data_IF_521797981268
#
_entry.id   IF_521797981268
#
_cell.length_a   1.000
_cell.length_b   1.000
_cell.length_c   1.000
_cell.angle_alpha   90.00
_cell.angle_beta   90.00
_cell.angle_gamma   90.00
#
_symmetry.space_group_name_H-M   'P 1'
#
loop_
_entity.id
_entity.type
_entity.pdbx_description
1 polymer ?
#
# COMPACT_ATOMS: atom_id res chain seq x y z
N UNK A 1 83.93 -29.12 -50.23
CA UNK A 1 84.04 -30.33 -49.41
C UNK A 1 82.56 -30.47 -48.80
N UNK A 2 82.31 -31.45 -49.10
CA UNK A 2 80.95 -32.72 -48.69
C UNK A 2 80.57 -32.31 -47.55
N UNK A 3 79.27 -32.45 -47.33
CA UNK A 3 78.11 -33.67 -47.20
C UNK A 3 76.94 -32.78 -47.26
N UNK A 4 75.59 -33.22 -47.96
CA UNK A 4 74.70 -34.25 -47.87
C UNK A 4 74.52 -35.07 -46.90
N UNK A 5 72.91 -34.70 -46.86
CA UNK A 5 71.99 -36.14 -46.65
C UNK A 5 70.44 -34.98 -46.02
N UNK A 6 69.50 -35.27 -47.12
CA UNK A 6 68.06 -36.22 -47.35
C UNK A 6 67.73 -36.51 -46.44
N UNK A 7 66.71 -37.42 -46.32
CA UNK A 7 65.55 -37.23 -47.09
C UNK A 7 64.36 -37.24 -46.47
N UNK A 8 62.81 -37.29 -46.93
CA UNK A 8 61.47 -37.91 -46.07
C UNK A 8 61.19 -37.89 -45.44
N UNK A 9 59.73 -37.73 -45.14
CA UNK A 9 58.80 -37.69 -45.86
C UNK A 9 57.24 -37.82 -44.97
N UNK A 10 56.31 -37.07 -45.09
CA UNK A 10 55.19 -37.37 -46.66
C UNK A 10 53.83 -36.51 -46.34
N UNK A 11 53.19 -35.83 -47.03
CA UNK A 11 51.97 -35.53 -47.42
C UNK A 11 50.84 -35.52 -46.14
N UNK A 12 49.91 -34.51 -46.04
CA UNK A 12 48.89 -34.43 -47.53
C UNK A 12 48.24 -33.34 -47.06
N UNK A 13 48.32 -32.38 -48.37
CA UNK A 13 47.12 -31.51 -48.76
C UNK A 13 46.69 -30.04 -48.08
N UNK A 14 46.95 -29.15 -49.28
CA UNK A 14 45.81 -28.21 -49.29
C UNK A 14 45.02 -27.93 -48.37
N UNK A 15 44.89 -26.64 -48.48
CA UNK A 15 44.81 -24.76 -49.31
C UNK A 15 44.93 -24.04 -47.96
N UNK A 16 45.59 -23.13 -48.84
CA UNK A 16 45.60 -21.37 -48.11
C UNK A 16 45.84 -20.76 -48.81
N UNK A 17 44.97 -19.66 -49.64
CA UNK A 17 45.59 -19.19 -51.27
C UNK A 17 46.44 -17.57 -50.61
N UNK A 18 47.39 -17.12 -50.36
CA UNK A 18 47.76 -15.93 -50.14
C UNK A 18 46.68 -14.85 -50.69
N UNK A 19 46.49 -13.93 -50.00
CA UNK A 19 46.14 -12.52 -50.88
C UNK A 19 46.63 -11.40 -50.02
N UNK A 20 47.29 -10.51 -50.56
CA UNK A 20 47.72 -9.32 -50.47
C UNK A 20 47.41 -8.20 -49.23
N UNK A 21 48.28 -7.79 -48.19
CA UNK A 21 48.23 -6.74 -47.89
C UNK A 21 47.54 -5.60 -48.34
N UNK A 22 45.98 -5.22 -47.56
CA UNK A 22 45.86 -3.84 -48.03
C UNK A 22 45.97 -3.05 -47.19
N UNK A 23 47.24 -2.09 -47.86
CA UNK A 23 47.73 -0.62 -46.98
C UNK A 23 47.02 -0.03 -45.76
N UNK A 24 47.53 0.40 -45.30
CA UNK A 24 47.42 1.16 -43.82
C UNK A 24 46.26 2.34 -44.23
N UNK A 25 45.15 1.95 -43.68
CA UNK A 25 44.18 3.05 -43.52
C UNK A 25 44.54 3.71 -42.23
N UNK A 26 44.76 4.81 -41.79
CA UNK A 26 44.68 5.52 -41.12
C UNK A 26 44.12 5.57 -39.60
N UNK A 27 43.91 4.70 -38.75
CA UNK A 27 43.50 4.97 -37.52
C UNK A 27 43.01 6.33 -37.36
N UNK A 28 41.91 6.59 -37.58
CA UNK A 28 41.23 8.01 -36.89
C UNK A 28 41.69 8.03 -35.58
N UNK A 29 42.11 9.02 -35.31
CA UNK A 29 41.92 8.93 -33.56
C UNK A 29 40.72 9.39 -33.10
N UNK A 30 40.46 8.66 -32.01
CA UNK A 30 39.51 8.54 -31.16
C UNK A 30 39.83 9.80 -30.21
N UNK A 31 38.85 10.81 -30.95
CA UNK A 31 38.69 12.03 -29.72
C UNK A 31 38.43 11.07 -28.74
N UNK A 32 39.56 11.27 -27.47
CA UNK A 32 38.89 11.43 -25.79
C UNK A 32 37.73 11.99 -25.75
N UNK A 33 36.92 11.21 -26.10
CA UNK A 33 35.49 11.85 -25.00
C UNK A 33 35.59 12.35 -23.98
N UNK A 34 35.85 13.18 -23.57
CA UNK A 34 35.95 13.54 -21.76
C UNK A 34 34.50 12.85 -21.51
N UNK A 35 34.82 11.70 -21.46
CA UNK A 35 33.43 11.23 -20.61
C UNK A 35 33.43 12.09 -19.02
N UNK A 36 32.92 13.61 -18.48
CA UNK A 36 32.69 13.81 -17.44
C UNK A 36 32.37 12.30 -16.94
N UNK A 37 32.97 12.30 -15.33
CA UNK A 37 32.83 11.43 -14.41
C UNK A 37 31.50 11.97 -13.76
N UNK A 38 30.97 12.11 -14.03
CA UNK A 38 29.55 12.91 -12.86
C UNK A 38 29.17 11.66 -12.47
N UNK A 39 29.87 11.82 -11.29
CA UNK A 39 29.03 10.78 -10.24
C UNK A 39 27.42 11.30 -10.08
N UNK A 40 26.96 9.98 -10.56
CA UNK A 40 25.78 9.89 -10.08
C UNK A 40 24.91 9.66 -8.79
N UNK A 41 26.39 9.26 -8.27
CA UNK A 41 25.55 8.78 -6.92
C UNK A 41 24.55 10.25 -5.71
N UNK A 42 24.94 11.20 -5.92
CA UNK A 42 23.78 12.22 -5.89
C UNK A 42 22.73 12.62 -6.60
N UNK A 43 22.34 11.75 -7.91
CA UNK A 43 21.46 12.25 -8.14
C UNK A 43 20.66 11.68 -8.32
N UNK A 44 20.30 10.34 -7.72
CA UNK A 44 19.19 9.32 -7.77
C UNK A 44 18.79 9.39 -6.26
N UNK A 45 17.51 10.24 -6.34
CA UNK A 45 17.20 9.99 -4.76
C UNK A 45 15.95 9.23 -4.33
N UNK A 46 15.99 8.45 -3.38
CA UNK A 46 14.42 7.77 -2.94
C UNK A 46 14.21 8.28 -1.32
N UNK A 47 12.88 8.90 -1.32
CA UNK A 47 12.37 9.93 -0.58
C UNK A 47 10.98 8.78 0.06
N UNK A 48 10.91 8.53 1.22
CA UNK A 48 10.17 7.86 1.75
C UNK A 48 8.93 8.50 2.81
N UNK A 49 7.78 8.30 3.20
CA UNK A 49 6.99 9.54 3.69
C UNK A 49 6.25 8.36 4.29
N UNK A 50 5.72 7.69 5.86
CA UNK A 50 4.77 7.38 5.97
C UNK A 50 3.12 8.96 7.03
N UNK A 51 2.12 8.48 6.63
CA UNK A 51 1.30 9.60 7.15
C UNK A 51 0.04 9.09 6.90
N UNK A 52 -0.79 9.01 8.47
CA UNK A 52 -2.03 9.03 8.67
C UNK A 52 -3.01 9.45 7.36
N UNK A 53 -3.99 8.33 6.39
CA UNK A 53 -4.74 8.33 5.17
C UNK A 53 -5.99 8.03 5.65
N UNK A 54 -7.25 8.86 5.91
CA UNK A 54 -8.57 7.83 5.98
C UNK A 54 -8.65 6.93 7.05
N UNK A 55 -9.02 5.50 6.94
CA UNK A 55 -8.66 4.43 8.01
C UNK A 55 -7.86 4.37 7.83
N UNK A 56 -6.66 4.51 7.06
CA UNK A 56 -5.56 3.50 6.91
C UNK A 56 -4.17 4.55 6.90
N UNK A 57 -2.88 4.01 6.48
CA UNK A 57 -2.03 4.35 7.02
C UNK A 57 -1.50 4.39 5.09
N UNK A 58 -1.01 5.57 4.51
CA UNK A 58 -0.35 6.16 3.40
C UNK A 58 1.02 5.79 3.36
N UNK A 59 1.69 5.33 2.57
CA UNK A 59 3.36 5.33 2.85
C UNK A 59 3.77 6.00 0.85
N UNK A 60 4.23 7.01 1.11
CA UNK A 60 4.66 7.30 0.01
C UNK A 60 6.05 6.86 -0.79
N UNK A 61 6.63 6.84 -1.60
CA UNK A 61 7.74 6.64 -1.96
C UNK A 61 7.86 7.55 -3.16
N UNK A 62 8.87 8.44 -3.64
CA UNK A 62 9.34 9.20 -4.79
C UNK A 62 10.83 9.30 -4.59
N UNK A 63 10.94 8.27 -6.53
CA UNK A 63 12.08 8.03 -6.94
C UNK A 63 12.51 9.01 -7.51
N UNK A 64 13.64 9.94 -7.64
CA UNK A 64 13.67 11.46 -8.32
C UNK A 64 15.12 10.81 -8.72
N UNK A 65 14.82 11.64 -10.02
CA UNK A 65 15.98 10.82 -11.35
C UNK A 65 16.34 12.73 -11.84
N UNK A 66 17.34 13.46 -11.00
CA UNK A 66 17.66 14.43 -11.61
C UNK A 66 19.34 14.58 -12.23
N UNK A 67 19.94 13.41 -13.04
CA UNK A 67 20.63 13.18 -13.68
C UNK A 67 19.69 13.27 -15.13
N UNK A 68 20.79 13.73 -16.10
CA UNK A 68 19.83 13.43 -17.17
C UNK A 68 19.65 12.58 -17.97
N UNK A 69 20.59 11.54 -17.47
CA UNK A 69 20.55 9.92 -18.50
C UNK A 69 19.07 9.28 -17.37
N UNK A 70 18.71 7.86 -18.43
CA UNK A 70 17.29 7.16 -17.92
C UNK A 70 18.08 6.22 -16.90
N UNK A 71 17.06 6.02 -15.93
CA UNK A 71 17.69 4.95 -15.07
C UNK A 71 16.49 3.82 -15.32
N UNK A 72 16.99 2.29 -15.81
CA UNK A 72 15.98 1.49 -15.87
C UNK A 72 16.56 0.17 -15.07
N UNK A 73 15.52 -0.78 -15.46
CA UNK A 73 15.03 -2.31 -14.76
C UNK A 73 14.93 -2.10 -12.65
N UNK A 74 14.30 -1.10 -12.74
CA UNK A 74 13.72 -0.45 -11.52
C UNK A 74 13.52 -1.30 -10.50
N UNK A 75 13.51 -2.02 -9.30
CA UNK A 75 12.91 -2.84 -8.40
C UNK A 75 13.33 -2.00 -7.00
N UNK A 76 11.83 -1.92 -6.51
CA UNK A 76 11.56 -1.69 -5.23
C UNK A 76 10.80 -2.71 -4.41
N UNK A 77 12.02 -2.68 -3.37
CA UNK A 77 11.37 -3.67 -1.86
C UNK A 77 10.78 -3.15 -1.08
N UNK A 78 9.51 -2.54 -0.32
CA UNK A 78 9.37 -2.86 0.83
C UNK A 78 8.85 -3.78 1.74
N UNK A 79 9.74 -3.53 3.10
CA UNK A 79 9.28 -4.27 4.29
C UNK A 79 8.44 -3.93 4.92
N UNK A 80 7.28 -4.52 5.54
CA UNK A 80 6.32 -4.24 6.09
C UNK A 80 6.06 -5.34 7.47
N UNK A 81 5.87 -4.65 8.78
CA UNK A 81 5.04 -5.40 9.82
C UNK A 81 4.18 -6.31 9.67
N UNK A 82 3.90 -7.84 10.02
CA UNK A 82 2.91 -8.88 9.67
C UNK A 82 1.40 -7.86 10.05
N UNK A 83 1.42 -7.12 11.12
CA UNK A 83 0.21 -6.36 11.42
C UNK A 83 -0.30 -5.15 10.55
N UNK A 84 0.54 -5.19 9.51
CA UNK A 84 0.07 -4.05 8.14
C UNK A 84 -0.24 -4.80 7.04
N UNK A 85 -1.38 -4.97 6.69
CA UNK A 85 -1.75 -5.34 5.43
C UNK A 85 -1.81 -4.49 4.25
N UNK A 86 -1.27 -4.99 2.78
CA UNK A 86 -1.42 -3.74 1.83
C UNK A 86 -2.67 -4.09 1.32
N UNK A 87 -3.70 -2.53 1.07
CA UNK A 87 -5.35 -2.61 0.86
C UNK A 87 -5.25 -1.98 -0.98
N UNK A 88 -4.02 -0.96 -1.12
CA UNK A 88 -4.29 -0.65 -1.98
C UNK A 88 -3.05 0.05 -2.31
N UNK A 89 -2.51 0.16 -3.66
CA UNK A 89 -1.31 1.04 -4.56
C UNK A 89 -1.89 2.07 -5.37
N UNK A 90 -1.22 3.37 -5.73
CA UNK A 90 -1.09 4.30 -6.62
C UNK A 90 0.26 4.31 -7.26
N UNK A 91 0.48 4.05 -8.84
CA UNK A 91 -0.74 3.18 -9.84
C UNK A 91 -1.10 2.13 -9.31
N UNK A 92 -2.07 1.86 -9.49
CA UNK A 92 -2.60 0.16 -9.15
C UNK A 92 -2.08 -0.69 -10.35
N UNK A 93 -1.26 -0.11 -11.81
CA UNK A 93 -0.49 -1.19 -12.35
C UNK A 93 0.46 -1.65 -11.80
N UNK A 94 0.78 -1.73 -10.59
CA UNK A 94 1.82 -2.12 -10.12
C UNK A 94 2.00 -3.92 -9.85
N UNK A 95 2.62 -4.58 -10.43
CA UNK A 95 3.10 -6.15 -10.22
C UNK A 95 3.14 -6.29 -8.64
N UNK A 96 2.20 -6.45 -7.67
CA UNK A 96 2.98 -6.39 -6.38
C UNK A 96 2.48 -8.33 -5.89
N UNK A 97 3.85 -8.21 -5.99
CA UNK A 97 3.75 -9.95 -5.05
C UNK A 97 4.20 -9.59 -3.51
N UNK A 98 3.23 -10.21 -2.38
CA UNK A 98 3.74 -10.47 -1.55
C UNK A 98 3.95 -11.28 -1.40
N UNK A 99 4.87 -11.65 -0.73
CA UNK A 99 5.79 -12.61 0.49
C UNK A 99 5.25 -12.84 1.48
N UNK A 100 5.10 -13.87 1.98
CA UNK A 100 4.61 -14.16 3.34
C UNK A 100 5.81 -15.21 3.63
N UNK A 101 6.98 -14.68 4.20
CA UNK A 101 8.13 -15.71 4.25
C UNK A 101 7.61 -16.64 5.53
N UNK A 102 7.75 -17.74 5.61
CA UNK A 102 7.95 -18.97 6.75
C UNK A 102 7.31 -18.35 7.70
N UNK A 103 6.48 -19.13 8.83
CA UNK A 103 5.73 -18.83 9.95
C UNK A 103 6.36 -17.86 11.02
N UNK A 104 7.90 -17.92 11.29
CA UNK A 104 9.02 -17.67 11.70
C UNK A 104 9.26 -15.94 11.26
N UNK A 105 8.88 -15.40 10.08
CA UNK A 105 9.28 -13.96 9.57
C UNK A 105 8.52 -12.36 10.18
N UNK A 106 8.70 -12.25 10.95
CA UNK A 106 8.04 -11.25 11.40
C UNK A 106 7.06 -9.86 10.90
N UNK A 107 7.99 -9.87 9.33
CA UNK A 107 7.86 -9.05 8.13
C UNK A 107 7.13 -9.69 6.99
N UNK A 108 6.18 -8.41 6.23
CA UNK A 108 6.13 -9.08 5.08
C UNK A 108 6.12 -8.34 3.99
N UNK A 109 6.51 -8.91 2.50
CA UNK A 109 7.45 -7.85 1.52
C UNK A 109 6.33 -8.00 0.55
N UNK A 110 6.53 -6.71 -0.03
CA UNK A 110 6.00 -6.03 -1.27
C UNK A 110 6.37 -5.66 -1.93
N UNK A 111 6.93 -6.51 -3.56
CA UNK A 111 8.02 -5.69 -4.68
C UNK A 111 7.20 -5.15 -5.49
N UNK A 112 7.71 -3.89 -6.01
CA UNK A 112 7.61 -3.13 -7.33
C UNK A 112 8.34 -3.17 -8.45
N UNK A 113 7.79 -3.40 -9.65
CA UNK A 113 8.46 -2.99 -10.95
C UNK A 113 8.23 -2.54 -12.06
N UNK A 114 9.69 -1.76 -12.88
CA UNK A 114 8.93 -0.80 -13.64
C UNK A 114 10.14 -0.49 -14.13
N UNK A 115 9.90 -0.01 -15.91
CA UNK A 115 11.02 -0.17 -16.98
C UNK A 115 12.06 0.95 -16.78
N UNK A 116 11.31 1.90 -16.67
CA UNK A 116 12.03 2.85 -16.89
C UNK A 116 11.64 4.69 -16.46
N UNK A 117 12.87 5.09 -15.72
CA UNK A 117 12.48 6.56 -15.21
C UNK A 117 13.16 7.23 -15.67
N UNK A 118 13.05 8.74 -16.73
CA UNK A 118 13.59 9.14 -17.91
C UNK A 118 15.03 10.69 -17.06
N UNK A 119 15.59 10.56 -17.45
CA UNK A 119 16.31 12.00 -17.14
C UNK A 119 15.30 13.08 -16.34
N UNK A 120 15.87 13.72 -15.34
CA UNK A 120 14.96 14.60 -14.85
C UNK A 120 13.39 14.43 -14.75
N UNK A 121 13.07 13.54 -14.44
CA UNK A 121 12.14 12.73 -13.79
C UNK A 121 11.62 12.83 -12.43
N UNK A 122 10.53 12.43 -12.28
CA UNK A 122 10.57 11.47 -10.52
C UNK A 122 9.27 10.90 -10.90
N UNK A 123 9.35 9.62 -10.21
CA UNK A 123 8.19 8.44 -9.93
C UNK A 123 7.43 8.43 -8.66
N UNK A 124 6.16 8.85 -8.40
CA UNK A 124 5.47 8.57 -7.29
C UNK A 124 4.53 7.55 -7.27
N UNK A 125 5.11 6.59 -5.60
CA UNK A 125 4.09 5.16 -5.42
C UNK A 125 3.31 5.52 -4.37
N UNK A 126 2.17 5.34 -4.34
CA UNK A 126 1.54 5.29 -2.76
C UNK A 126 1.35 3.85 -2.28
N UNK A 127 1.65 3.40 -1.26
CA UNK A 127 0.97 2.49 -0.75
C UNK A 127 0.05 2.44 0.46
N UNK A 128 -0.88 1.67 0.60
CA UNK A 128 -1.93 2.62 2.02
C UNK A 128 -1.90 0.67 2.15
N UNK A 129 -1.32 1.19 3.53
CA UNK A 129 -1.34 -0.06 4.58
C UNK A 129 -2.70 0.00 5.32
N UNK A 130 -3.80 -1.16 5.91
CA UNK A 130 -4.37 -1.32 6.87
C UNK A 130 -4.12 -2.12 7.75
N UNK A 131 -3.80 -1.45 8.75
CA UNK A 131 -3.86 -2.57 10.71
C UNK A 131 -4.76 -3.20 10.70
N UNK A 132 -4.23 -4.61 11.02
CA UNK A 132 -4.86 -5.34 11.25
C UNK A 132 -4.70 -6.05 12.71
N UNK A 133 -3.83 -4.93 13.46
CA UNK A 133 -4.05 -5.29 14.83
C UNK A 133 -3.44 -3.80 15.43
N UNK A 134 -3.49 -3.68 16.93
CA UNK A 134 -3.72 -2.17 17.44
C UNK A 134 -2.22 -1.81 18.54
N UNK A 135 -1.71 -3.32 18.89
CA UNK A 135 -0.72 -3.43 20.05
C UNK A 135 0.83 -3.65 19.41
N UNK A 136 1.16 -3.26 18.63
CA UNK A 136 2.42 -3.48 17.69
C UNK A 136 3.02 -2.60 17.46
N UNK A 137 4.30 -2.28 17.33
CA UNK A 137 5.18 -1.46 16.97
C UNK A 137 5.99 -2.56 15.73
N UNK A 138 6.29 -1.76 14.68
CA UNK A 138 7.21 -1.95 13.61
C UNK A 138 7.84 -0.85 13.04
N UNK A 139 8.61 -1.66 11.89
CA UNK A 139 9.28 -0.62 11.10
C UNK A 139 9.03 -1.30 9.78
N UNK A 140 8.72 -0.10 8.89
CA UNK A 140 8.83 -0.12 7.01
C UNK A 140 10.00 0.77 6.54
N UNK A 141 10.53 -0.09 5.87
CA UNK A 141 11.87 -0.14 4.77
C UNK A 141 11.45 -0.19 3.76
N UNK A 142 12.31 0.31 2.71
CA UNK A 142 12.12 0.40 1.80
C UNK A 142 13.53 0.29 1.31
N UNK A 143 14.06 -0.52 0.05
CA UNK A 143 15.34 -0.58 -0.63
C UNK A 143 14.70 -0.29 -2.37
N UNK A 144 15.84 0.32 -3.21
CA UNK A 144 15.11 0.19 -4.71
C UNK A 144 16.80 0.10 -5.36
N UNK A 145 16.40 -1.11 -6.26
CA UNK A 145 17.82 -1.58 -6.86
C UNK A 145 17.30 -0.99 -8.44
N UNK A 146 18.58 -0.54 -9.14
CA UNK A 146 18.13 0.09 -10.69
C UNK A 146 19.56 0.05 -11.31
N UNK A 147 19.44 0.27 -12.59
CA UNK A 147 20.29 0.29 -13.59
C UNK A 147 20.56 1.50 -13.99
N UNK A 148 21.79 2.31 -14.26
CA UNK A 148 22.29 3.86 -14.61
C UNK A 148 23.01 3.72 -15.78
N UNK A 149 23.44 4.41 -16.16
CA UNK A 149 24.70 4.73 -17.28
C UNK A 149 25.56 4.05 -17.31
N UNK A 150 26.12 3.03 -18.44
CA UNK A 150 27.07 1.89 -17.99
C UNK A 150 27.00 0.87 -17.43
N UNK A 151 25.28 0.20 -17.33
CA UNK A 151 25.22 -0.83 -17.11
C UNK A 151 25.23 -1.08 -15.72
N UNK A 152 25.59 -0.44 -14.57
CA UNK A 152 25.98 -0.24 -13.16
C UNK A 152 24.67 -0.16 -12.57
N UNK A 153 24.69 -1.97 -11.66
CA UNK A 153 23.01 -2.11 -10.62
C UNK A 153 23.51 -1.26 -9.76
N UNK A 154 22.58 -0.39 -9.33
CA UNK A 154 23.15 0.30 -8.19
C UNK A 154 21.55 -0.03 -6.68
N UNK A 155 22.31 0.39 -5.42
CA UNK A 155 21.17 -0.12 -4.80
C UNK A 155 21.12 1.13 -3.81
N UNK A 156 19.91 1.66 -3.52
CA UNK A 156 19.40 2.52 -2.60
C UNK A 156 18.58 1.99 -1.72
N UNK A 157 19.14 2.48 -0.09
CA UNK A 157 18.24 1.86 1.13
C UNK A 157 18.03 2.89 2.03
N UNK A 158 16.46 3.26 2.23
CA UNK A 158 16.02 4.02 3.03
C UNK A 158 16.14 3.65 4.78
N UNK A 159 16.33 4.54 5.24
CA UNK A 159 16.24 4.64 6.99
C UNK A 159 14.78 4.04 7.37
N UNK A 160 14.65 2.99 7.86
CA UNK A 160 13.62 2.43 9.12
C UNK A 160 12.49 3.41 9.66
N UNK A 161 11.37 3.63 9.22
CA UNK A 161 10.05 4.40 9.58
C UNK A 161 9.38 3.84 10.57
N UNK A 162 9.52 3.92 11.49
CA UNK A 162 8.71 3.34 13.17
C UNK A 162 6.85 3.68 12.71
N UNK A 163 6.44 2.56 12.95
CA UNK A 163 4.71 3.09 13.23
C UNK A 163 4.38 2.27 14.22
N UNK A 164 3.60 2.79 15.35
CA UNK A 164 3.26 2.49 16.53
C UNK A 164 1.71 2.42 16.18
N UNK A 165 0.55 1.44 16.61
CA UNK A 165 -0.95 1.86 17.25
C UNK A 165 -0.69 1.63 18.78
N UNK A 166 -1.32 2.78 18.57
CA UNK A 166 -1.18 3.03 20.50
C UNK A 166 -2.68 2.59 20.88
N UNK A 167 -3.22 1.51 21.86
CA UNK A 167 -4.53 0.99 22.30
C UNK A 167 -4.60 2.64 22.90
N UNK A 168 -6.50 2.74 22.33
CA UNK A 168 -7.14 3.80 22.94
C UNK A 168 -8.21 3.29 24.10
N UNK A 169 -8.64 4.15 24.77
CA UNK A 169 -9.52 4.65 25.88
C UNK A 169 -10.33 5.58 25.89
N UNK A 170 -11.97 4.94 26.04
CA UNK A 170 -12.73 6.23 25.69
C UNK A 170 -13.05 6.52 27.00
N UNK A 171 -13.99 8.08 27.70
CA UNK A 171 -14.31 8.48 28.21
C UNK A 171 -15.95 9.25 27.86
N UNK A 172 -16.67 8.34 28.93
CA UNK A 172 -18.05 8.47 28.34
C UNK A 172 -18.28 10.14 28.11
N UNK A 173 -18.87 10.97 26.68
CA UNK A 173 -18.89 12.16 26.88
C UNK A 173 -20.01 12.24 26.42
N UNK A 174 -21.16 13.02 26.95
CA UNK A 174 -22.46 13.93 25.64
C UNK A 174 -21.95 15.16 25.46
N UNK A 175 -22.58 15.06 24.12
CA UNK A 175 -22.28 15.81 23.21
C UNK A 175 -23.94 16.21 22.83
N UNK A 176 -24.87 17.58 23.07
CA UNK A 176 -25.82 18.14 22.42
C UNK A 176 -26.23 17.74 21.29
N UNK A 177 -26.51 16.52 20.37
CA UNK A 177 -27.50 16.79 18.83
C UNK A 177 -27.18 17.74 18.30
N UNK A 178 -27.55 19.02 18.98
CA UNK A 178 -27.45 20.25 18.61
C UNK A 178 -26.37 20.72 17.95
N UNK A 179 -24.88 20.08 18.69
CA UNK A 179 -23.72 20.84 18.29
C UNK A 179 -22.83 19.82 17.81
N UNK A 180 -23.07 18.84 17.47
CA UNK A 180 -22.38 17.68 16.32
C UNK A 180 -22.39 18.23 15.08
N UNK A 181 -23.09 19.08 14.44
CA UNK A 181 -22.65 19.99 13.45
C UNK A 181 -21.37 21.06 13.38
N UNK A 182 -21.47 21.50 14.83
CA UNK A 182 -20.49 22.50 14.96
C UNK A 182 -19.29 21.81 15.37
N UNK A 183 -19.36 20.97 15.82
CA UNK A 183 -17.92 19.95 16.44
C UNK A 183 -17.20 19.05 14.78
N UNK A 184 -17.65 18.82 13.71
CA UNK A 184 -17.85 18.49 12.86
C UNK A 184 -17.56 19.11 11.81
N UNK A 185 -17.62 20.66 12.45
CA UNK A 185 -16.70 22.17 11.74
C UNK A 185 -15.42 22.98 12.26
N UNK A 186 -15.26 22.61 13.47
CA UNK A 186 -13.81 22.50 14.15
C UNK A 186 -12.61 22.57 12.83
N UNK A 187 -11.85 23.48 12.99
CA UNK A 187 -10.64 22.98 12.52
C UNK A 187 -10.26 22.12 12.82
N UNK A 188 -9.38 21.55 11.84
CA UNK A 188 -8.41 20.45 12.46
C UNK A 188 -9.25 19.08 12.22
N UNK A 189 -10.59 19.15 12.51
CA UNK A 189 -11.21 17.79 12.26
C UNK A 189 -10.96 16.61 10.99
N UNK A 190 -10.43 15.92 10.98
CA UNK A 190 -10.17 14.47 10.54
C UNK A 190 -11.54 13.39 9.95
N UNK A 191 -11.62 13.29 9.47
CA UNK A 191 -12.84 12.10 8.99
C UNK A 191 -12.63 11.37 8.43
N UNK A 192 -12.57 9.73 8.76
CA UNK A 192 -12.08 8.64 8.23
C UNK A 192 -13.38 7.55 8.46
N UNK A 193 -13.62 6.45 6.87
CA UNK A 193 -14.79 5.57 7.16
C UNK A 193 -13.98 4.30 6.54
N UNK A 194 -14.74 3.46 7.48
CA UNK A 194 -14.46 1.92 6.84
C UNK A 194 -15.72 1.40 6.92
N UNK A 195 -15.80 0.31 5.69
CA UNK A 195 -16.97 0.23 5.12
C UNK A 195 -16.95 -1.33 4.37
N UNK A 196 -18.07 -2.22 5.00
CA UNK A 196 -17.79 -3.46 4.48
C UNK A 196 -19.14 -4.14 4.46
N UNK A 197 -19.16 -5.18 3.71
CA UNK A 197 -20.06 -5.99 3.36
C UNK A 197 -19.99 -7.63 3.63
N UNK A 198 -20.70 -8.23 3.81
CA UNK A 198 -20.73 -9.40 4.39
C UNK A 198 -21.27 -10.71 3.59
N UNK A 199 -20.32 -11.52 2.90
CA UNK A 199 -20.44 -12.25 1.78
C UNK A 199 -21.45 -13.32 2.12
N UNK A 200 -22.39 -13.61 2.54
CA UNK A 200 -23.00 -14.78 3.09
C UNK A 200 -24.31 -15.28 1.96
N UNK A 201 -24.42 -16.47 1.90
CA UNK A 201 -25.61 -16.69 1.11
C UNK A 201 -27.07 -16.75 1.75
N UNK A 202 -27.04 -16.33 3.07
CA UNK A 202 -28.24 -16.14 4.16
C UNK A 202 -28.86 -14.55 3.54
N UNK A 203 -29.58 -14.32 3.93
CA UNK A 203 -30.52 -12.83 4.37
C UNK A 203 -29.53 -12.27 4.74
N UNK A 204 -29.46 -10.54 4.52
CA UNK A 204 -29.11 -9.92 5.91
C UNK A 204 -29.96 -8.92 6.85
N UNK A 205 -29.73 -9.50 7.41
CA UNK A 205 -30.34 -8.80 8.47
C UNK A 205 -30.25 -7.63 8.92
N UNK A 206 -30.63 -6.49 8.82
CA UNK A 206 -30.00 -5.11 8.37
C UNK A 206 -30.07 -4.62 10.44
N UNK A 207 -31.22 -5.48 10.75
CA UNK A 207 -31.84 -4.76 12.41
C UNK A 207 -30.65 -5.80 13.31
N UNK A 208 -30.66 -6.67 12.64
CA UNK A 208 -29.74 -7.81 14.06
C UNK A 208 -27.90 -6.91 13.59
N UNK A 209 -27.50 -6.59 12.33
CA UNK A 209 -26.27 -5.86 11.89
C UNK A 209 -26.13 -4.35 12.41
N UNK A 210 -27.08 -3.52 12.68
CA UNK A 210 -27.25 -2.54 12.92
C UNK A 210 -27.10 -2.83 14.81
N UNK A 211 -27.68 -3.45 15.55
CA UNK A 211 -27.47 -3.81 17.02
C UNK A 211 -26.12 -4.30 17.66
N UNK A 212 -25.44 -4.90 15.98
CA UNK A 212 -24.13 -5.25 16.59
C UNK A 212 -23.52 -4.59 16.61
N UNK A 213 -22.99 -3.48 15.48
CA UNK A 213 -22.50 -2.25 15.53
C UNK A 213 -22.10 -1.10 16.81
N UNK A 214 -23.73 -1.37 16.89
CA UNK A 214 -23.79 -0.12 18.38
C UNK A 214 -23.20 -0.78 19.45
N UNK A 215 -23.74 -2.62 19.42
CA UNK A 215 -22.78 -2.32 21.27
C UNK A 215 -21.76 -2.69 20.94
N UNK A 216 -21.14 -2.99 19.94
CA UNK A 216 -19.39 -2.68 19.92
C UNK A 216 -18.84 -1.39 20.26
N UNK A 217 -19.42 -0.28 19.55
CA UNK A 217 -19.39 1.08 20.08
C UNK A 217 -19.49 1.25 21.29
N UNK A 218 -20.38 0.44 22.01
CA UNK A 218 -20.68 1.12 23.25
C UNK A 218 -20.00 0.61 23.95
N UNK A 219 -19.61 -1.02 24.11
CA UNK A 219 -18.46 -1.54 24.96
C UNK A 219 -17.22 -0.96 24.75
N UNK A 220 -16.90 -0.07 23.59
CA UNK A 220 -15.47 0.53 24.01
C UNK A 220 -15.89 2.06 24.30
N UNK A 221 -16.78 1.83 25.62
CA UNK A 221 -17.25 3.54 25.96
C UNK A 221 -17.81 4.87 25.46
N UNK A 222 -17.98 4.35 24.11
CA UNK A 222 -18.76 5.69 23.34
C UNK A 222 -20.46 6.04 23.71
N UNK A 223 -20.81 6.82 24.20
CA UNK A 223 -22.05 7.69 24.75
C UNK A 223 -22.33 7.32 23.99
N UNK A 224 -23.47 7.07 23.38
CA UNK A 224 -24.53 6.97 22.46
C UNK A 224 -25.27 8.61 22.70
N UNK A 225 -25.64 8.89 21.64
CA UNK A 225 -25.97 10.66 21.53
C UNK A 225 -27.41 10.64 20.31
N UNK A 226 -27.71 9.82 19.13
CA UNK A 226 -28.51 10.45 18.41
C UNK A 226 -28.69 8.67 18.13
N UNK A 227 -30.23 7.75 17.79
CA UNK A 227 -30.48 6.82 17.17
C UNK A 227 -31.50 7.05 16.58
N UNK A 228 -31.51 6.93 15.06
CA UNK A 228 -32.45 6.87 14.39
C UNK A 228 -32.61 4.84 13.44
N UNK A 229 -33.29 4.85 14.07
CA UNK A 229 -33.88 3.12 14.05
C UNK A 229 -34.35 2.80 12.51
N UNK A 230 -35.02 3.91 12.05
CA UNK A 230 -35.53 3.52 10.82
C UNK A 230 -34.86 3.66 9.32
N UNK A 231 -33.75 4.64 9.99
CA UNK A 231 -32.69 4.77 8.82
C UNK A 231 -31.36 4.05 8.95
N UNK A 232 -31.66 2.76 10.52
CA UNK A 232 -30.30 2.41 10.74
C UNK A 232 -29.03 3.17 10.93
N UNK A 233 -29.04 4.24 11.62
CA UNK A 233 -27.97 5.08 11.83
C UNK A 233 -27.82 5.76 13.72
N UNK A 234 -26.86 5.52 14.14
CA UNK A 234 -26.74 6.05 15.53
C UNK A 234 -25.34 6.82 15.34
N UNK A 235 -25.27 8.06 16.22
CA UNK A 235 -23.97 8.67 16.72
C UNK A 235 -23.62 9.03 18.26
N UNK A 236 -22.65 8.56 18.19
CA UNK A 236 -21.47 8.33 19.37
C UNK A 236 -20.51 8.99 19.68
N UNK A 237 -20.39 9.68 20.94
CA UNK A 237 -19.25 10.84 21.40
C UNK A 237 -18.56 10.10 22.26
N UNK A 238 -17.26 10.84 22.88
CA UNK A 238 -16.70 10.61 24.18
C UNK A 238 -15.27 11.56 23.72
N UNK A 239 -14.07 11.43 24.93
CA UNK A 239 -13.55 11.72 24.85
C UNK A 239 -12.23 10.63 25.08
N UNK A 240 -10.92 10.79 24.72
CA UNK A 240 -10.19 9.52 24.33
C UNK A 240 -8.79 9.84 25.48
N UNK A 241 -8.75 9.21 26.56
CA UNK A 241 -8.40 9.48 27.94
C UNK A 241 -7.01 9.94 27.90
N UNK A 242 -6.08 9.39 27.05
CA UNK A 242 -4.24 10.01 27.02
C UNK A 242 -4.34 11.39 26.42
N UNK A 243 -4.78 11.63 25.25
CA UNK A 243 -4.78 12.56 24.46
C UNK A 243 -5.61 13.68 24.96
N UNK A 244 -6.76 13.51 25.29
CA UNK A 244 -7.64 14.40 26.17
C UNK A 244 -8.81 14.81 25.07
N UNK A 245 -9.09 14.49 23.59
CA UNK A 245 -9.09 14.56 22.43
C UNK A 245 -10.73 14.15 22.55
N UNK A 246 -11.51 14.49 21.84
CA UNK A 246 -12.83 14.55 21.71
C UNK A 246 -12.65 13.65 20.18
N UNK A 247 -13.80 12.89 19.92
CA UNK A 247 -14.19 11.58 18.79
C UNK A 247 -15.37 11.43 18.70
N UNK A 248 -16.40 11.28 17.69
CA UNK A 248 -17.28 11.22 17.38
C UNK A 248 -17.52 9.95 16.14
N UNK A 249 -18.13 9.34 16.46
CA UNK A 249 -18.42 7.92 15.91
C UNK A 249 -19.98 7.70 15.38
N UNK A 250 -20.09 7.41 13.83
CA UNK A 250 -21.14 7.02 13.77
C UNK A 250 -21.36 5.25 13.23
N UNK A 251 -22.35 4.70 13.67
CA UNK A 251 -22.22 3.45 13.03
C UNK A 251 -23.86 3.82 12.19
N UNK A 252 -23.35 2.37 10.94
CA UNK A 252 -24.75 2.92 9.74
C UNK A 252 -24.89 1.34 9.20
N UNK A 253 -26.30 1.14 8.87
CA UNK A 253 -26.14 0.24 7.65
C UNK A 253 -27.00 0.85 6.71
N UNK A 254 -26.59 0.63 5.74
CA UNK A 254 -27.14 1.40 4.11
C UNK A 254 -26.51 0.66 3.22
N UNK A 255 -27.70 0.07 2.22
CA UNK A 255 -27.73 -0.42 1.30
C UNK A 255 -26.84 -1.40 0.72
N UNK A 256 -27.35 -2.51 2.25
CA UNK A 256 -26.39 -3.75 2.18
C UNK A 256 -25.44 -4.18 2.65
N UNK A 257 -24.70 -2.81 3.20
CA UNK A 257 -23.24 -2.65 3.97
C UNK A 257 -23.18 -1.66 5.25
N UNK A 258 -22.08 -2.05 5.82
CA UNK A 258 -22.01 -2.20 7.33
C UNK A 258 -20.91 -0.76 7.27
N UNK A 259 -21.20 0.68 7.73
CA UNK A 259 -20.30 1.23 8.09
C UNK A 259 -19.99 1.75 9.33
N UNK A 260 -18.82 2.17 9.50
CA UNK A 260 -17.95 3.17 10.70
C UNK A 260 -17.68 4.41 10.33
N UNK A 261 -17.89 5.93 10.75
CA UNK A 261 -17.48 7.03 10.70
C UNK A 261 -16.71 7.32 11.44
N UNK A 262 -15.33 7.99 11.86
CA UNK A 262 -14.87 8.77 12.76
C UNK A 262 -14.59 9.87 12.41
N UNK A 263 -14.98 10.69 13.72
CA UNK A 263 -14.12 12.29 13.52
C UNK A 263 -13.30 12.64 14.51
N UNK A 264 -12.22 13.52 14.35
CA UNK A 264 -11.07 13.96 15.77
C UNK A 264 -10.34 14.78 15.07
N UNK A 265 -9.71 15.51 15.78
CA UNK A 265 -8.26 16.20 15.03
C UNK A 265 -7.14 15.01 15.20
N UNK A 266 -7.32 14.33 16.34
CA UNK A 266 -6.06 13.12 16.52
C UNK A 266 -6.52 12.16 14.92
N UNK A 267 -6.03 11.77 14.25
CA UNK A 267 -5.94 11.09 13.01
C UNK A 267 -5.29 9.80 13.07
N UNK A 268 -4.33 9.25 13.25
CA UNK A 268 -4.15 8.28 14.24
C UNK A 268 -4.93 7.32 15.10
N UNK A 269 -5.57 7.97 16.16
CA UNK A 269 -6.48 7.55 16.99
C UNK A 269 -7.50 7.44 15.76
N UNK A 270 -8.22 7.97 14.67
CA UNK A 270 -9.22 7.39 14.21
C UNK A 270 -8.95 5.73 13.41
N UNK A 271 -7.63 5.71 12.82
CA UNK A 271 -7.44 4.08 12.30
C UNK A 271 -7.25 2.98 13.74
N UNK A 272 -6.94 3.57 14.59
CA UNK A 272 -6.93 2.32 16.01
C UNK A 272 -8.87 2.02 16.12
N UNK A 273 -9.42 3.23 16.56
CA UNK A 273 -10.65 2.84 16.62
C UNK A 273 -11.63 2.11 15.37
N UNK A 274 -11.67 2.54 14.47
CA UNK A 274 -12.11 1.93 12.83
C UNK A 274 -11.41 0.60 13.49
N UNK A 275 -10.08 0.24 13.10
CA UNK A 275 -9.77 -1.21 13.21
C UNK A 275 -9.98 -1.86 14.51
N UNK A 276 -10.07 -1.37 15.54
CA UNK A 276 -10.60 -2.27 16.32
C UNK A 276 -12.48 -2.98 16.50
N UNK A 277 -13.15 -1.50 15.68
CA UNK A 277 -14.19 -1.79 15.86
C UNK A 277 -14.73 -2.84 14.56
N UNK A 278 -13.63 -3.02 13.43
CA UNK A 278 -13.38 -4.30 12.25
C UNK A 278 -13.30 -5.59 13.11
N UNK A 279 -12.19 -5.43 13.96
CA UNK A 279 -11.56 -6.91 14.42
C UNK A 279 -12.63 -7.31 15.42
N UNK A 280 -13.40 -6.33 16.25
CA UNK A 280 -14.38 -6.70 17.38
C UNK A 280 -15.57 -7.03 16.61
N UNK A 281 -15.93 -6.92 15.42
CA UNK A 281 -17.06 -6.97 14.75
C UNK A 281 -16.75 -8.61 13.94
N UNK A 282 -15.53 -8.67 13.28
CA UNK A 282 -15.44 -10.21 12.67
C UNK A 282 -15.25 -10.98 14.01
N UNK A 283 -14.51 -10.86 14.90
CA UNK A 283 -14.57 -11.45 16.43
C UNK A 283 -15.79 -11.82 16.58
N UNK A 284 -17.09 -10.87 17.05
CA UNK A 284 -18.49 -10.99 17.51
C UNK A 284 -18.84 -11.98 16.15
N UNK A 285 -18.78 -11.63 15.05
CA UNK A 285 -19.62 -12.72 13.87
C UNK A 285 -19.19 -13.54 13.81
N UNK A 286 -18.05 -14.00 13.79
CA UNK A 286 -17.44 -15.46 14.14
C UNK A 286 -17.99 -16.34 15.19
N UNK A 287 -17.86 -15.99 16.73
CA UNK A 287 -18.88 -16.60 17.85
C UNK A 287 -19.82 -16.37 17.73
N UNK A 288 -20.38 -15.51 17.04
CA UNK A 288 -22.06 -15.96 16.99
C UNK A 288 -22.85 -16.64 15.61
N UNK A 289 -21.91 -17.18 15.06
CA UNK A 289 -21.75 -17.95 13.72
C UNK A 289 -22.35 -16.99 12.63
N UNK A 290 -22.26 -15.75 12.45
CA UNK A 290 -22.86 -15.64 11.44
C UNK A 290 -21.63 -15.19 10.00
N UNK A 291 -20.68 -15.56 10.26
CA UNK A 291 -19.73 -16.06 9.61
C UNK A 291 -18.96 -17.17 9.97
N UNK A 292 -18.44 -17.79 8.93
CA UNK A 292 -17.59 -19.00 9.08
C UNK A 292 -16.24 -18.99 9.02
N UNK A 293 -15.81 -17.71 8.60
CA UNK A 293 -14.80 -16.92 8.08
C UNK A 293 -14.39 -15.66 8.35
N UNK A 294 -12.85 -15.23 8.46
CA UNK A 294 -12.96 -13.40 8.00
C UNK A 294 -13.33 -13.24 6.75
N UNK A 295 -12.75 -14.33 5.84
CA UNK A 295 -12.76 -13.78 4.01
C UNK A 295 -14.53 -14.03 3.54
N UNK A 296 -15.56 -14.08 4.30
CA UNK A 296 -16.33 -13.42 4.51
C UNK A 296 -17.03 -11.78 4.47
N UNK A 297 -16.11 -11.28 5.00
CA UNK A 297 -16.24 -9.90 5.33
C UNK A 297 -15.20 -9.33 4.22
N UNK A 298 -15.73 -8.68 3.41
CA UNK A 298 -15.37 -7.80 2.47
C UNK A 298 -15.18 -5.97 2.33
N UNK A 299 -14.09 -5.46 2.41
CA UNK A 299 -14.10 -4.09 2.58
C UNK A 299 -15.13 -3.36 1.34
N UNK A 300 -14.97 -2.44 1.32
CA UNK A 300 -16.06 -1.27 -0.05
C UNK A 300 -14.98 -0.35 -0.31
N UNK A 301 -14.20 -0.64 -0.48
CA UNK A 301 -12.94 0.59 -1.17
C UNK A 301 -12.57 0.61 -2.37
N UNK A 302 -13.08 1.34 -3.30
CA UNK A 302 -12.66 1.12 -4.83
C UNK A 302 -11.25 0.64 -4.45
N UNK A 303 -10.48 -0.10 -5.51
CA UNK A 303 -9.23 -0.57 -5.75
C UNK A 303 -8.30 0.26 -6.50
N UNK A 304 -8.79 1.24 -6.96
CA UNK A 304 -8.59 2.42 -7.55
C UNK A 304 -8.31 3.52 -6.64
N UNK A 305 -9.20 4.46 -6.56
CA UNK A 305 -9.14 5.38 -6.27
C UNK A 305 -9.27 5.93 -4.59
N UNK A 306 -9.62 4.81 -3.61
CA UNK A 306 -9.86 4.11 -2.50
C UNK A 306 -11.19 5.30 -1.80
N UNK A 307 -12.22 5.41 -2.85
CA UNK A 307 -13.76 6.41 -2.46
C UNK A 307 -14.11 4.82 -2.00
N UNK A 308 -15.37 5.35 -0.89
CA UNK A 308 -16.62 3.81 -0.56
C UNK A 308 -17.35 4.19 -1.40
N UNK A 309 -17.60 2.41 -2.01
CA UNK A 309 -18.66 2.04 -3.10
C UNK A 309 -19.84 2.30 -2.38
N UNK A 310 -21.04 2.83 -3.15
CA UNK A 310 -22.22 3.29 -3.20
C UNK A 310 -23.02 2.16 -2.38
N UNK A 311 -22.68 0.72 -2.59
CA UNK A 311 -23.49 -0.76 -2.34
C UNK A 311 -22.52 -1.86 -1.79
N UNK A 312 -22.82 -2.84 -1.19
CA UNK A 312 -22.44 -4.00 -1.85
C UNK A 312 -23.16 -4.55 -2.83
N UNK A 313 -22.28 -5.04 -3.55
CA UNK A 313 -22.90 -5.87 -4.74
C UNK A 313 -23.11 -7.47 -4.48
N UNK A 314 -24.27 -8.12 -4.98
CA UNK A 314 -24.45 -9.63 -4.99
C UNK A 314 -23.33 -10.02 -5.55
N UNK A 315 -22.94 -11.75 -5.22
CA UNK A 315 -22.13 -12.66 -5.48
C UNK A 315 -21.60 -12.88 -7.31
N UNK A 316 -20.46 -12.38 -7.71
CA UNK A 316 -19.83 -12.15 -9.08
C UNK A 316 -20.64 -11.06 -9.53
N UNK A 317 -21.17 -9.88 -8.91
CA UNK A 317 -21.60 -8.45 -9.76
C UNK A 317 -20.87 -7.68 -9.26
N UNK A 318 -20.51 -7.19 -10.72
CA UNK A 318 -19.56 -6.10 -10.51
C UNK A 318 -20.63 -4.47 -9.94
N UNK A 319 -19.59 -3.38 -9.37
CA UNK A 319 -19.94 -1.90 -8.99
C UNK A 319 -19.18 -1.43 -9.52
N UNK A 320 -19.52 -0.14 -9.87
CA UNK A 320 -18.87 0.70 -10.62
C UNK A 320 -18.42 2.30 -9.10
N UNK A 321 -17.64 2.76 -9.17
CA UNK A 321 -16.82 3.56 -8.40
C UNK A 321 -17.54 5.13 -8.69
N UNK A 322 -18.48 5.47 -7.85
CA UNK A 322 -18.75 7.15 -8.28
C UNK A 322 -18.09 8.05 -7.87
N UNK A 323 -16.83 7.66 -8.09
CA UNK A 323 -15.64 8.83 -7.82
C UNK A 323 -15.12 8.86 -9.09
N UNK A 324 -14.07 7.69 -9.69
CA UNK A 324 -13.41 7.57 -10.86
C UNK A 324 -14.19 6.68 -11.76
N UNK A 325 -15.14 6.08 -12.20
CA UNK A 325 -15.72 5.73 -12.93
C UNK A 325 -14.99 4.13 -13.13
N UNK A 326 -14.43 3.61 -12.08
CA UNK A 326 -13.79 2.30 -12.46
C UNK A 326 -14.79 0.98 -11.62
N UNK A 327 -15.20 -0.18 -12.48
CA UNK A 327 -15.90 -1.31 -12.27
C UNK A 327 -14.78 -2.32 -11.91
N UNK A 328 -15.15 -2.75 -10.89
CA UNK A 328 -14.90 -3.80 -9.98
C UNK A 328 -15.79 -4.86 -9.73
N UNK A 329 -15.06 -6.14 -9.54
CA UNK A 329 -16.13 -6.99 -8.74
C UNK A 329 -15.36 -7.60 -7.37
N UNK A 330 -16.16 -7.39 -6.01
CA UNK A 330 -16.07 -7.71 -4.50
C UNK A 330 -15.88 -8.67 -4.15
N UNK A 331 -17.24 -9.43 -4.60
CA UNK A 331 -17.70 -10.62 -4.04
C UNK A 331 -17.20 -11.50 -5.35
N UNK A 332 -16.60 -12.72 -5.33
CA UNK A 332 -16.15 -13.68 -6.55
C UNK A 332 -16.86 -14.65 -6.13
#
# INVERSE_FOLDING_TARGET
MAKKKRDQDQEDMHELILFREPTAQEIKKFESVSLEYIDQEDKINLVCKSEPFGGNYLYSLVISNISVDPITEIKIRVRIPRFLKLCRSTPPTITIETINFEEDEEETQVKIEFEVIKGKAQKQINLYFCPLSLEEKGEIRSSVTFVNNVDFVRAIETDAITIQFDPFSIERKILPSAEVKKFLQKPGIKKAIKSIGIGIEKFFDENYYFNQINKIIQDQNFQLIIKDKDNKIAWFFGTELVSGIDVLVIGQIISGKIEWLAASQNHPLLISILTNFINSFKEEMMILNQINSEDQIFHLECKYCGNILSSFPGKGKSIECNKCNYEQVIWN
#
